data_IF_830219631118
#
_entry.id   IF_830219631118
#
_cell.length_a   1.000
_cell.length_b   1.000
_cell.length_c   1.000
_cell.angle_alpha   90.00
_cell.angle_beta   90.00
_cell.angle_gamma   90.00
#
_symmetry.space_group_name_H-M   'P 1'
#
loop_
_entity.id
_entity.type
_entity.pdbx_description
1 polymer ?
#
# COMPACT_ATOMS: atom_id res chain seq x y z
N UNK A 1 2.52 30.51 10.19
CA UNK A 1 2.71 29.32 11.39
C UNK A 1 3.71 28.49 10.67
N UNK A 2 4.66 28.19 11.98
CA UNK A 2 5.94 27.42 11.79
C UNK A 2 5.54 25.84 12.19
N UNK A 3 5.83 25.02 11.41
CA UNK A 3 5.58 24.24 11.82
C UNK A 3 6.99 23.06 11.45
N UNK A 4 7.23 22.06 12.52
CA UNK A 4 8.32 21.04 12.95
C UNK A 4 7.96 19.57 12.16
N UNK A 5 8.41 19.14 11.43
CA UNK A 5 8.53 17.73 11.27
C UNK A 5 9.22 16.62 11.66
N UNK A 6 9.71 15.76 12.54
CA UNK A 6 10.01 14.85 12.46
C UNK A 6 10.53 13.47 11.36
N UNK A 7 11.37 13.53 10.98
CA UNK A 7 11.49 12.56 10.12
C UNK A 7 11.77 12.97 8.53
N UNK A 8 12.69 12.96 8.09
CA UNK A 8 12.67 13.00 6.39
C UNK A 8 12.60 11.86 5.41
N UNK A 9 12.03 11.02 5.74
CA UNK A 9 11.39 9.64 4.87
C UNK A 9 10.57 10.49 3.86
N UNK A 10 9.92 9.44 3.19
CA UNK A 10 8.84 9.68 1.82
C UNK A 10 7.76 10.24 2.83
N UNK A 11 7.27 10.65 3.74
CA UNK A 11 6.07 10.94 4.49
C UNK A 11 6.44 12.09 5.14
N UNK A 12 7.64 12.15 5.80
CA UNK A 12 7.67 13.27 6.33
C UNK A 12 7.85 14.34 5.15
N UNK A 13 8.83 14.48 4.14
CA UNK A 13 9.27 14.75 3.53
C UNK A 13 7.83 15.44 1.84
N UNK A 14 6.77 14.50 1.50
CA UNK A 14 5.72 14.72 1.57
C UNK A 14 4.64 15.74 1.87
N UNK A 15 4.62 15.52 3.44
CA UNK A 15 3.92 16.38 4.31
C UNK A 15 4.90 17.90 4.41
N UNK A 16 6.09 17.74 4.28
CA UNK A 16 6.31 19.32 4.04
C UNK A 16 6.53 20.10 3.03
N UNK A 17 6.70 19.53 1.90
CA UNK A 17 6.23 19.76 0.53
C UNK A 17 4.57 20.10 0.78
N UNK A 18 3.60 19.55 1.32
CA UNK A 18 2.30 20.11 0.84
C UNK A 18 2.04 21.05 1.95
N UNK A 19 2.73 21.35 3.19
CA UNK A 19 2.59 22.30 4.21
C UNK A 19 3.11 23.68 3.53
N UNK A 20 4.53 23.61 2.89
CA UNK A 20 5.16 24.82 2.16
C UNK A 20 4.66 25.17 0.98
N UNK A 21 3.94 24.06 0.14
CA UNK A 21 3.00 24.87 -0.83
C UNK A 21 1.62 25.62 -0.17
N UNK A 22 1.28 25.18 0.81
CA UNK A 22 -0.04 26.03 1.54
C UNK A 22 0.78 27.05 2.16
N UNK A 23 2.35 27.77 2.25
CA UNK A 23 2.13 28.70 2.96
C UNK A 23 3.26 28.88 4.03
N UNK A 24 3.23 27.29 4.82
CA UNK A 24 3.42 27.12 5.84
C UNK A 24 4.99 27.57 6.08
N UNK A 25 5.85 28.11 7.21
CA UNK A 25 6.95 27.73 7.28
C UNK A 25 7.39 26.56 7.94
N UNK A 26 8.30 25.62 7.13
CA UNK A 26 8.07 24.28 7.76
C UNK A 26 9.90 24.06 8.02
N UNK A 27 9.65 23.56 8.93
CA UNK A 27 11.24 22.54 9.44
C UNK A 27 11.12 21.09 9.58
N UNK A 28 11.95 20.37 8.81
CA UNK A 28 12.26 18.96 8.81
C UNK A 28 13.57 18.92 9.35
N UNK A 29 13.54 18.04 10.75
CA UNK A 29 14.23 17.35 11.03
C UNK A 29 14.82 15.89 10.98
N UNK A 30 15.94 15.22 10.72
CA UNK A 30 15.87 14.57 10.59
C UNK A 30 17.09 13.80 11.45
N UNK A 31 17.41 12.54 11.93
CA UNK A 31 18.64 11.98 12.45
C UNK A 31 19.77 11.24 11.64
N UNK A 32 19.28 11.56 10.35
CA UNK A 32 20.32 11.11 9.36
C UNK A 32 20.82 12.68 8.45
N UNK A 33 21.93 12.79 7.73
CA UNK A 33 22.71 14.16 6.99
C UNK A 33 21.87 14.15 6.35
N UNK A 34 21.07 13.44 5.66
CA UNK A 34 20.47 13.59 4.25
C UNK A 34 18.88 12.97 4.44
N UNK A 35 17.57 12.93 3.43
CA UNK A 35 16.48 12.44 3.62
C UNK A 35 16.56 11.12 2.65
N UNK A 36 15.62 10.48 3.18
CA UNK A 36 15.13 9.13 2.72
C UNK A 36 16.51 8.20 3.28
N UNK A 37 17.29 8.24 3.65
CA UNK A 37 18.36 7.13 4.50
C UNK A 37 17.64 5.60 5.20
N UNK A 38 16.40 5.76 5.67
CA UNK A 38 15.73 4.50 6.25
C UNK A 38 14.83 3.73 4.94
N UNK A 39 14.20 3.49 5.36
CA UNK A 39 13.05 2.70 4.57
C UNK A 39 12.64 3.19 3.60
N UNK A 40 12.89 4.45 3.15
CA UNK A 40 12.40 5.12 1.76
C UNK A 40 13.93 4.67 1.03
N UNK A 41 14.94 4.66 1.51
CA UNK A 41 15.86 4.33 0.56
C UNK A 41 15.83 2.88 0.09
N UNK A 42 15.11 2.20 0.37
CA UNK A 42 15.43 0.65 0.06
C UNK A 42 14.28 0.26 0.26
N UNK A 43 13.38 0.66 -0.62
CA UNK A 43 12.09 0.05 -0.72
C UNK A 43 12.08 -0.55 -2.01
N UNK A 44 10.40 -1.12 -2.69
CA UNK A 44 10.49 -2.51 -4.39
C UNK A 44 10.21 -0.94 -4.96
N UNK A 45 10.60 0.75 -4.54
CA UNK A 45 10.01 1.42 -5.98
C UNK A 45 8.80 0.91 -6.92
N UNK A 46 7.82 0.30 -6.64
CA UNK A 46 6.67 0.18 -6.54
C UNK A 46 5.59 0.74 -6.00
N UNK A 47 4.87 1.25 -7.20
CA UNK A 47 3.28 2.44 -6.80
C UNK A 47 2.44 1.67 -6.74
N UNK A 48 1.70 0.90 -6.34
CA UNK A 48 0.61 -0.27 -6.00
C UNK A 48 -0.63 0.89 -5.71
N UNK A 49 -1.55 2.25 -6.39
CA UNK A 49 -2.68 2.79 -5.99
C UNK A 49 -3.86 1.74 -5.69
N UNK A 50 -3.97 0.84 -6.40
CA UNK A 50 -5.04 -0.19 -6.74
C UNK A 50 -4.80 -1.05 -5.51
N UNK A 51 -3.63 -1.75 -5.19
CA UNK A 51 -3.36 -2.43 -4.12
C UNK A 51 -4.29 -2.24 -2.39
N UNK A 52 -5.55 -2.66 -2.38
CA UNK A 52 -6.39 -1.94 -1.29
C UNK A 52 -6.75 -3.06 -0.64
N UNK A 53 -6.58 -3.86 -0.41
CA UNK A 53 -6.48 -4.82 0.34
C UNK A 53 -5.85 -4.87 2.03
N UNK A 54 -6.84 -4.33 2.85
CA UNK A 54 -6.88 -4.49 4.23
C UNK A 54 -6.67 -5.95 4.84
N UNK A 55 -5.27 -5.90 5.62
CA UNK A 55 -4.92 -7.11 6.09
C UNK A 55 -6.02 -7.82 7.28
N UNK A 56 -6.78 -7.34 7.63
CA UNK A 56 -7.92 -7.39 8.66
C UNK A 56 -9.00 -8.08 7.68
N UNK A 57 -8.49 -9.25 7.15
CA UNK A 57 -9.79 -9.86 6.27
C UNK A 57 -10.53 -11.77 6.81
N UNK A 58 -11.00 -12.30 6.26
CA UNK A 58 -11.13 -13.43 6.55
C UNK A 58 -10.11 -14.37 5.98
N UNK A 59 -9.76 -14.54 4.93
CA UNK A 59 -8.36 -14.81 4.26
C UNK A 59 -7.47 -14.94 4.92
N UNK A 60 -6.96 -13.38 5.80
CA UNK A 60 -5.84 -13.49 6.85
C UNK A 60 -6.03 -13.68 8.11
N UNK A 61 -7.14 -14.38 8.69
CA UNK A 61 -7.53 -15.24 9.77
C UNK A 61 -7.35 -16.39 9.58
N UNK A 62 -7.72 -16.87 8.82
CA UNK A 62 -7.50 -18.50 7.82
C UNK A 62 -6.43 -18.66 8.18
N UNK A 63 -5.41 -18.29 6.75
CA UNK A 63 -4.37 -18.03 6.67
C UNK A 63 -3.16 -17.73 8.33
N UNK A 64 -3.63 -17.17 9.14
CA UNK A 64 -2.92 -16.66 10.32
C UNK A 64 -2.90 -18.05 11.21
N UNK A 65 -4.01 -19.07 11.03
CA UNK A 65 -3.95 -19.94 11.96
C UNK A 65 -3.36 -21.10 11.37
N UNK A 66 -3.49 -20.97 9.94
CA UNK A 66 -2.21 -21.97 9.21
C UNK A 66 -1.16 -21.72 8.95
N UNK A 67 -0.56 -20.92 9.51
CA UNK A 67 0.82 -20.58 9.40
C UNK A 67 1.28 -20.58 11.30
N UNK A 68 0.32 -20.82 12.09
CA UNK A 68 1.06 -21.15 13.25
C UNK A 68 1.82 -22.37 13.89
N UNK A 69 2.86 -21.88 13.94
CA UNK A 69 3.96 -22.92 14.51
C UNK A 69 4.78 -23.17 13.44
N UNK A 70 4.48 -22.50 11.91
CA UNK A 70 5.08 -23.07 10.97
C UNK A 70 6.42 -21.92 11.27
N UNK A 71 8.05 -22.45 10.83
CA UNK A 71 8.79 -21.72 11.08
C UNK A 71 9.27 -20.50 9.40
N UNK A 72 8.96 -21.65 8.17
CA UNK A 72 8.50 -20.09 7.37
C UNK A 72 7.55 -19.33 7.05
N UNK A 73 6.80 -19.66 7.94
CA UNK A 73 5.54 -18.81 7.65
C UNK A 73 6.21 -17.42 7.33
N UNK A 74 5.08 -16.50 6.34
CA UNK A 74 5.05 -15.18 6.32
C UNK A 74 5.05 -13.89 7.08
N UNK A 75 3.96 -14.58 8.57
CA UNK A 75 4.08 -13.85 9.25
C UNK A 75 4.60 -14.63 10.59
N UNK A 76 5.14 -14.49 11.46
CA UNK A 76 5.51 -14.77 12.95
C UNK A 76 4.51 -14.67 13.91
N UNK A 77 3.84 -15.07 14.57
CA UNK A 77 2.93 -14.55 15.68
C UNK A 77 3.84 -15.25 16.97
N UNK A 78 4.18 -13.78 17.63
CA UNK A 78 4.44 -14.69 19.21
C UNK A 78 3.74 -13.74 20.18
N UNK A 79 2.51 -14.16 20.63
CA UNK A 79 2.37 -13.76 21.87
C UNK A 79 2.65 -13.62 22.96
N UNK A 80 2.77 -12.27 23.21
CA UNK A 80 3.09 -11.76 24.68
C UNK A 80 2.26 -11.51 25.49
N UNK A 81 2.43 -11.80 26.80
CA UNK A 81 1.31 -11.64 28.40
C UNK A 81 1.22 -9.95 27.99
N UNK A 82 0.54 -8.82 26.85
CA UNK A 82 0.46 -7.39 27.81
C UNK A 82 -1.36 -7.78 27.16
N UNK A 83 -2.24 -6.66 27.66
CA UNK A 83 -2.78 -6.21 27.67
C UNK A 83 -3.12 -5.29 26.67
N UNK A 84 -2.23 -4.43 25.75
CA UNK A 84 -1.83 -4.01 24.41
C UNK A 84 -2.57 -4.70 23.38
N UNK A 85 -1.81 -5.73 23.36
CA UNK A 85 -1.24 -6.60 22.16
C UNK A 85 -2.61 -7.54 21.80
N UNK A 86 -3.58 -7.78 23.37
CA UNK A 86 -4.64 -8.49 23.27
C UNK A 86 -6.00 -7.85 22.92
N UNK A 87 -5.75 -6.68 22.98
CA UNK A 87 -6.94 -5.40 23.18
C UNK A 87 -6.52 -5.10 21.21
N UNK A 88 -5.01 -4.94 20.59
CA UNK A 88 -5.13 -5.18 19.25
C UNK A 88 -5.86 -6.30 18.74
N UNK A 89 -5.26 -7.35 18.93
CA UNK A 89 -6.35 -8.75 18.64
C UNK A 89 -7.43 -8.53 18.42
N UNK A 90 -8.34 -8.40 19.99
CA UNK A 90 -9.61 -8.21 19.67
C UNK A 90 -10.12 -7.24 18.31
N UNK A 91 -9.83 -6.00 18.23
CA UNK A 91 -10.05 -5.11 17.40
C UNK A 91 -9.32 -5.38 15.75
N UNK A 92 -8.53 -6.10 16.05
CA UNK A 92 -8.19 -7.09 14.60
C UNK A 92 -9.17 -8.08 14.01
N UNK A 93 -9.70 -8.90 14.91
CA UNK A 93 -10.63 -10.22 14.56
C UNK A 93 -12.14 -9.24 14.61
N UNK A 94 -12.51 -8.08 14.88
CA UNK A 94 -13.41 -7.23 14.75
C UNK A 94 -13.58 -6.86 13.36
N UNK A 95 -12.20 -6.14 12.90
CA UNK A 95 -11.90 -5.78 11.79
C UNK A 95 -11.93 -6.69 10.35
N UNK A 96 -12.29 -7.99 10.78
CA UNK A 96 -11.66 -9.06 9.76
C UNK A 96 -13.18 -9.58 8.90
N UNK A 97 -14.74 -9.12 9.89
CA UNK A 97 -15.60 -9.10 8.85
C UNK A 97 -16.00 -8.64 7.87
N UNK A 98 -16.72 -9.40 6.61
CA UNK A 98 -16.67 -9.17 5.44
C UNK A 98 -17.06 -7.30 5.25
N UNK A 99 -18.39 -7.27 5.84
CA UNK A 99 -18.96 -5.55 5.68
C UNK A 99 -17.85 -4.78 5.97
N UNK A 100 -16.55 -5.26 6.74
CA UNK A 100 -15.47 -3.87 7.89
C UNK A 100 -15.01 -4.16 6.47
N UNK A 101 -14.49 -5.49 5.57
CA UNK A 101 -13.26 -5.54 5.09
C UNK A 101 -13.60 -4.34 4.11
N UNK A 102 -14.32 -4.68 3.17
CA UNK A 102 -15.17 -3.88 1.73
C UNK A 102 -14.87 -2.43 2.52
N UNK A 103 -16.04 -1.78 3.93
CA UNK A 103 -15.43 -0.52 4.07
C UNK A 103 -14.01 -0.41 4.55
N UNK A 104 -13.18 -0.65 4.28
CA UNK A 104 -12.06 -0.46 4.73
C UNK A 104 -10.97 -0.93 3.03
N UNK A 105 -11.63 -1.74 2.62
CA UNK A 105 -10.86 -1.62 0.91
C UNK A 105 -11.16 -0.31 0.14
N UNK A 106 -12.52 0.39 0.59
CA UNK A 106 -13.32 1.43 -0.06
C UNK A 106 -12.31 2.82 1.03
N UNK A 107 -11.79 2.85 1.79
CA UNK A 107 -11.47 3.96 2.51
C UNK A 107 -9.44 3.59 1.86
N UNK A 108 -9.05 2.16 1.82
CA UNK A 108 -7.43 2.28 1.41
C UNK A 108 -7.39 2.73 0.00
N UNK A 109 -8.49 2.63 -1.03
CA UNK A 109 -8.42 2.65 -2.70
C UNK A 109 -8.56 4.64 -2.52
N UNK A 110 -9.20 5.09 -1.82
CA UNK A 110 -10.15 6.38 -1.90
C UNK A 110 -8.44 7.27 -1.60
N UNK A 111 -7.93 6.78 0.04
CA UNK A 111 -6.56 7.12 0.04
C UNK A 111 -5.79 7.04 -1.36
N UNK A 112 -5.52 5.91 -1.60
CA UNK A 112 -4.61 5.64 -2.76
C UNK A 112 -4.36 6.42 -4.01
N UNK A 113 -5.89 6.38 -4.40
CA UNK A 113 -6.12 7.06 -5.83
C UNK A 113 -5.79 8.65 -5.36
N UNK A 114 -6.30 9.27 -4.43
CA UNK A 114 -5.76 10.45 -3.93
C UNK A 114 -4.19 10.73 -3.83
N UNK A 115 -3.21 9.86 -3.51
CA UNK A 115 -1.93 9.70 -3.41
C UNK A 115 -1.36 9.76 -5.02
N UNK A 116 -2.03 9.12 -5.86
CA UNK A 116 -1.85 8.95 -7.57
C UNK A 116 -1.98 10.44 -7.87
N UNK A 117 -3.10 11.37 -7.44
CA UNK A 117 -3.10 12.32 -7.79
C UNK A 117 -2.23 13.14 -7.62
N UNK A 118 -2.09 12.85 -6.13
CA UNK A 118 -0.46 14.13 -5.70
C UNK A 118 0.43 14.07 -6.32
N UNK A 119 0.96 13.15 -6.19
CA UNK A 119 2.20 12.14 -6.83
C UNK A 119 2.34 13.43 -7.94
N UNK A 120 1.58 12.71 -9.16
CA UNK A 120 1.36 13.75 -10.51
C UNK A 120 1.65 15.47 -10.24
N UNK A 121 0.39 15.25 -9.32
CA UNK A 121 1.14 17.09 -9.08
C UNK A 121 2.00 17.53 -9.16
N UNK A 122 3.14 16.71 -8.45
CA UNK A 122 4.21 16.66 -7.82
C UNK A 122 5.36 16.70 -9.31
N UNK A 123 4.95 15.71 -10.09
CA UNK A 123 5.47 15.30 -11.15
C UNK A 123 5.37 16.76 -11.76
N UNK A 124 4.36 16.85 -12.15
CA UNK A 124 4.20 18.46 -13.26
C UNK A 124 5.06 19.66 -12.45
N UNK A 125 5.19 19.57 -11.24
CA UNK A 125 5.47 20.92 -10.57
C UNK A 125 7.15 20.41 -10.55
N UNK A 126 7.74 19.69 -10.85
CA UNK A 126 9.30 19.23 -10.96
C UNK A 126 9.62 18.68 -12.14
N UNK A 127 10.93 18.79 -12.96
CA UNK A 127 11.39 18.94 -14.28
C UNK A 127 12.53 17.96 -14.12
N UNK A 128 12.10 16.32 -13.23
CA UNK A 128 13.76 15.74 -12.58
C UNK A 128 13.15 14.38 -13.16
N UNK A 129 14.18 13.79 -13.42
CA UNK A 129 13.93 12.02 -13.80
C UNK A 129 14.35 11.21 -12.78
N UNK A 130 13.63 10.62 -12.52
CA UNK A 130 12.88 9.90 -11.26
C UNK A 130 12.95 8.65 -12.06
N UNK A 131 13.35 7.94 -12.62
CA UNK A 131 13.33 7.06 -13.77
C UNK A 131 11.35 6.34 -13.58
N UNK A 132 10.57 7.20 -13.39
CA UNK A 132 9.26 6.49 -13.15
C UNK A 132 8.33 6.14 -14.95
N UNK A 133 8.01 4.93 -13.94
CA UNK A 133 7.04 4.36 -15.53
C UNK A 133 5.61 4.43 -15.36
N UNK A 134 4.66 4.41 -16.31
CA UNK A 134 3.26 4.38 -15.90
C UNK A 134 3.08 2.94 -16.61
N UNK A 135 3.55 1.92 -16.83
CA UNK A 135 3.40 0.63 -17.37
C UNK A 135 2.94 -0.04 -16.63
N UNK A 136 2.07 0.12 -15.60
CA UNK A 136 0.77 -0.28 -14.57
C UNK A 136 1.54 -1.28 -13.82
N UNK A 137 0.96 -2.90 -13.65
CA UNK A 137 1.20 -3.61 -12.50
C UNK A 137 0.59 -4.81 -13.24
N UNK A 138 0.94 -5.82 -13.70
CA UNK A 138 0.67 -7.59 -14.00
C UNK A 138 0.72 -8.03 -12.69
N UNK A 139 -0.42 -8.54 -12.46
CA UNK A 139 -0.78 -10.13 -11.47
C UNK A 139 -0.69 -11.16 -12.46
N UNK A 140 0.37 -12.20 -11.89
CA UNK A 140 -0.31 -13.84 -12.67
C UNK A 140 -0.89 -14.82 -11.72
N UNK A 141 -1.51 -15.43 -12.15
CA UNK A 141 -2.17 -16.28 -11.28
C UNK A 141 -1.96 -17.89 -12.15
N UNK A 142 -1.59 -18.96 -11.20
CA UNK A 142 -1.46 -19.95 -11.23
C UNK A 142 -2.73 -21.24 -11.85
N UNK A 143 -3.51 -20.54 -11.65
CA UNK A 143 -4.90 -20.93 -11.54
C UNK A 143 -6.09 -20.07 -10.97
N UNK A 144 -7.21 -20.50 -12.09
CA UNK A 144 -8.28 -19.89 -12.23
C UNK A 144 -9.25 -19.93 -11.11
N UNK A 145 -8.98 -20.35 -10.47
CA UNK A 145 -9.81 -19.94 -8.63
C UNK A 145 -8.95 -18.97 -8.26
N UNK A 146 -8.09 -18.30 -8.38
CA UNK A 146 -6.96 -17.50 -7.39
C UNK A 146 -7.34 -16.49 -8.39
N UNK A 147 -7.48 -16.40 -9.58
CA UNK A 147 -7.97 -15.10 -10.67
C UNK A 147 -9.39 -15.11 -10.44
N UNK A 148 -10.66 -15.78 -10.31
CA UNK A 148 -11.28 -15.45 -9.92
C UNK A 148 -11.55 -14.73 -9.03
N UNK A 149 -10.61 -15.35 -7.84
CA UNK A 149 -10.87 -14.68 -6.23
C UNK A 149 -10.20 -13.63 -6.49
N UNK A 150 -9.50 -12.87 -7.25
CA UNK A 150 -9.08 -11.46 -7.21
C UNK A 150 -10.05 -10.70 -8.29
N UNK A 151 -10.41 -11.50 -9.10
CA UNK A 151 -11.68 -10.64 -10.00
C UNK A 151 -12.41 -10.18 -9.47
N UNK A 152 -13.49 -10.60 -8.15
CA UNK A 152 -14.19 -10.28 -7.31
C UNK A 152 -13.97 -8.79 -7.03
N UNK A 153 -12.48 -8.88 -6.39
CA UNK A 153 -11.93 -7.63 -5.69
C UNK A 153 -11.84 -6.55 -6.86
N UNK A 154 -10.92 -7.06 -7.83
CA UNK A 154 -10.87 -5.87 -8.57
C UNK A 154 -12.17 -5.35 -9.41
N UNK A 155 -13.25 -5.97 -9.67
CA UNK A 155 -14.72 -5.37 -10.02
C UNK A 155 -15.16 -4.59 -8.70
N UNK A 156 -14.75 -4.34 -7.23
CA UNK A 156 -15.10 -3.67 -6.33
C UNK A 156 -13.93 -2.25 -6.71
N UNK A 157 -13.14 -3.11 -7.10
CA UNK A 157 -11.99 -1.39 -7.27
C UNK A 157 -12.51 -0.03 -8.52
N UNK A 158 -12.87 -0.89 -9.32
CA UNK A 158 -12.88 -0.62 -10.66
C UNK A 158 -14.58 0.58 -10.58
N UNK A 159 -15.76 0.12 -9.68
CA UNK A 159 -16.96 0.76 -9.17
C UNK A 159 -15.82 2.32 -8.49
N UNK A 160 -14.54 2.49 -8.22
CA UNK A 160 -13.79 3.41 -7.38
C UNK A 160 -13.04 3.93 -8.32
N UNK A 161 -13.09 3.55 -9.27
CA UNK A 161 -12.01 4.41 -10.46
C UNK A 161 -10.68 3.77 -10.37
N UNK A 162 -10.50 2.48 -10.49
CA UNK A 162 -9.16 1.13 -10.87
C UNK A 162 -9.90 1.34 -11.97
N UNK A 163 -9.19 0.93 -12.75
CA UNK A 163 -8.89 0.29 -14.10
C UNK A 163 -7.81 -1.38 -14.04
N UNK A 164 -8.72 -2.25 -14.45
CA UNK A 164 -7.86 -3.59 -14.88
C UNK A 164 -8.07 -4.26 -16.12
N UNK A 165 -7.06 -5.11 -16.65
CA UNK A 165 -8.03 -5.66 -18.12
C UNK A 165 -7.22 -7.45 -17.78
N UNK A 166 -7.81 -8.17 -18.17
CA UNK A 166 -7.78 -9.51 -17.72
C UNK A 166 -7.49 -9.90 -19.53
N UNK A 167 -6.15 -10.60 -19.32
CA UNK A 167 -5.69 -11.23 -20.59
C UNK A 167 -5.14 -12.40 -20.35
N UNK A 168 -4.51 -13.30 -21.44
CA UNK A 168 -3.87 -14.80 -21.78
C UNK A 168 -2.70 -14.41 -21.47
N UNK A 169 -2.10 -15.70 -20.98
CA UNK A 169 -0.78 -15.78 -20.65
C UNK A 169 0.09 -15.26 -21.88
N UNK A 170 -0.66 -15.30 -22.94
CA UNK A 170 0.12 -15.46 -24.34
C UNK A 170 0.19 -13.91 -24.53
N UNK A 171 -0.68 -13.29 -24.22
CA UNK A 171 -0.68 -11.61 -24.54
C UNK A 171 0.34 -11.07 -23.08
N UNK A 172 0.13 -11.42 -21.92
CA UNK A 172 1.00 -10.75 -21.02
C UNK A 172 2.52 -11.43 -20.99
N UNK A 173 3.22 -12.37 -21.81
CA UNK A 173 4.44 -12.65 -22.58
C UNK A 173 4.98 -11.41 -23.68
N UNK A 174 4.03 -11.15 -24.18
CA UNK A 174 4.27 -9.92 -25.20
C UNK A 174 4.34 -8.24 -24.80
N UNK A 175 3.57 -8.18 -23.44
CA UNK A 175 3.81 -7.07 -22.50
C UNK A 175 5.32 -7.41 -21.82
N UNK A 176 5.64 -8.22 -21.07
CA UNK A 176 7.08 -8.91 -19.98
C UNK A 176 7.31 -10.05 -20.70
N UNK A 177 8.21 -9.91 -21.63
CA UNK A 177 8.87 -11.12 -22.36
C UNK A 177 10.01 -11.56 -21.40
N UNK A 178 10.06 -11.59 -20.52
CA UNK A 178 11.37 -12.45 -19.11
C UNK A 178 11.01 -13.47 -18.87
#
# INVERSE_FOLDING_TARGET
>A
MKVTILGAGVIGITTAYMLSKKGYDVCLIDRNSEPGRECSFSNGSQLSYCHAEPWASRSSLLNAVKWMGKKDAPLLFRPLPSLHMWGWIFRFLANCRASKESENTKKILKLGLLSRKVLHEIEDDFDFDFSYSKGGKLFIFRDEKSLNKYLKQARLQETLGSRYEVMSAKEAIEIEPA
#
